data_IF_419336956165
#
_entry.id   IF_419336956165
#
_cell.length_a   1.000
_cell.length_b   1.000
_cell.length_c   1.000
_cell.angle_alpha   90.00
_cell.angle_beta   90.00
_cell.angle_gamma   90.00
#
_symmetry.space_group_name_H-M   'P 1'
#
loop_
_entity.id
_entity.type
_entity.pdbx_description
1 polymer ?
#
# COMPACT_ATOMS: atom_id res chain seq x y z
N UNK A 1 -21.21 -11.40 5.51
CA UNK A 1 -20.13 -12.29 5.70
C UNK A 1 -20.72 -13.35 6.37
N UNK A 2 -20.41 -14.82 6.10
CA UNK A 2 -20.78 -16.10 5.98
C UNK A 2 -19.76 -16.35 7.34
N UNK A 3 -18.98 -15.71 7.63
CA UNK A 3 -17.98 -16.34 8.63
C UNK A 3 -18.58 -15.73 9.82
N UNK A 4 -19.35 -14.68 10.00
CA UNK A 4 -19.34 -14.44 11.31
C UNK A 4 -20.67 -14.12 11.43
N UNK A 5 -21.65 -14.28 10.40
CA UNK A 5 -22.91 -14.03 10.16
C UNK A 5 -23.65 -12.31 10.03
N UNK A 6 -22.38 -11.69 10.14
CA UNK A 6 -23.16 -9.83 10.10
C UNK A 6 -23.07 -9.70 8.50
N UNK A 7 -23.98 -8.27 8.37
CA UNK A 7 -24.02 -7.82 6.90
C UNK A 7 -23.56 -6.63 6.28
N UNK A 8 -22.79 -6.53 7.74
CA UNK A 8 -21.99 -4.95 7.49
C UNK A 8 -20.79 -5.22 6.39
N UNK A 9 -20.41 -6.50 6.46
CA UNK A 9 -19.27 -6.50 5.72
C UNK A 9 -19.16 -8.06 4.88
N UNK A 10 -18.26 -8.08 4.06
CA UNK A 10 -18.25 -8.92 3.42
C UNK A 10 -17.21 -10.03 4.04
N UNK A 11 -16.61 -11.14 3.44
CA UNK A 11 -16.14 -12.28 3.57
C UNK A 11 -14.37 -12.12 3.88
N UNK A 12 -14.25 -11.09 3.19
CA UNK A 12 -13.03 -10.54 2.65
C UNK A 12 -12.45 -9.22 3.88
N UNK A 13 -13.41 -8.88 4.23
CA UNK A 13 -13.48 -7.95 5.61
C UNK A 13 -13.19 -8.10 6.48
N UNK A 14 -13.58 -9.44 7.06
CA UNK A 14 -14.45 -10.35 8.06
C UNK A 14 -12.92 -10.21 8.96
N UNK A 15 -12.86 -9.62 10.30
CA UNK A 15 -12.01 -9.44 11.05
C UNK A 15 -12.10 -11.09 12.02
N UNK A 16 -12.93 -12.11 12.20
CA UNK A 16 -13.01 -13.09 12.84
C UNK A 16 -11.84 -14.11 12.16
N UNK A 17 -11.74 -15.07 13.03
CA UNK A 17 -10.81 -16.05 12.64
C UNK A 17 -11.43 -16.80 11.67
N UNK A 18 -10.59 -16.95 10.44
CA UNK A 18 -10.16 -17.34 9.42
C UNK A 18 -11.43 -16.48 8.17
N UNK A 19 -11.47 -14.79 8.62
CA UNK A 19 -11.98 -14.26 7.64
C UNK A 19 -10.61 -13.30 7.08
N UNK A 20 -10.97 -12.83 6.22
CA UNK A 20 -10.29 -12.49 5.11
C UNK A 20 -8.87 -10.78 5.89
N UNK A 21 -9.44 -10.71 7.00
CA UNK A 21 -8.73 -9.50 7.59
C UNK A 21 -8.70 -10.09 9.23
N UNK A 22 -8.34 -11.25 9.19
CA UNK A 22 -8.40 -12.03 10.27
C UNK A 22 -6.73 -10.84 11.28
N UNK A 23 -6.96 -10.75 12.42
CA UNK A 23 -5.84 -10.24 13.39
C UNK A 23 -5.52 -8.89 12.68
N UNK A 24 -6.29 -8.47 11.79
CA UNK A 24 -6.27 -6.80 11.24
C UNK A 24 -7.12 -5.78 12.13
N UNK A 25 -7.97 -6.52 12.64
CA UNK A 25 -9.12 -5.58 13.66
C UNK A 25 -8.69 -4.55 14.45
N UNK A 26 -9.34 -3.39 15.16
CA UNK A 26 -8.96 -2.35 15.64
C UNK A 26 -8.74 -2.71 16.74
N UNK A 27 -9.43 -4.48 17.47
CA UNK A 27 -9.09 -4.33 18.86
C UNK A 27 -8.56 -5.97 19.04
N UNK A 28 -8.10 -6.26 17.69
CA UNK A 28 -7.25 -7.41 17.79
C UNK A 28 -5.79 -6.66 17.32
N UNK A 29 -5.09 -6.89 18.85
CA UNK A 29 -3.76 -6.33 18.71
C UNK A 29 -2.95 -7.11 18.07
N UNK A 30 -2.62 -7.28 16.82
CA UNK A 30 -1.69 -7.62 16.21
C UNK A 30 0.11 -7.09 17.18
N UNK A 31 0.62 -8.39 17.46
CA UNK A 31 2.51 -7.76 17.69
C UNK A 31 2.56 -7.36 15.73
N UNK A 32 2.92 -6.03 15.88
CA UNK A 32 3.57 -5.49 14.72
C UNK A 32 4.60 -6.20 14.17
N UNK A 33 3.87 -7.15 13.40
CA UNK A 33 5.23 -7.13 12.29
C UNK A 33 4.79 -6.63 11.16
N UNK A 34 5.51 -5.71 11.09
CA UNK A 34 5.92 -4.87 9.79
C UNK A 34 5.35 -5.55 8.29
N UNK A 35 4.08 -5.25 7.95
CA UNK A 35 3.13 -5.37 6.97
C UNK A 35 4.19 -3.99 5.98
N UNK A 36 5.03 -5.18 4.60
CA UNK A 36 4.99 -4.21 3.70
C UNK A 36 4.40 -2.87 3.25
N UNK A 37 4.44 -1.75 3.99
CA UNK A 37 4.62 -0.53 3.10
C UNK A 37 4.42 -0.85 1.61
N UNK A 38 3.36 -0.67 0.97
CA UNK A 38 3.58 -0.44 -0.55
C UNK A 38 4.56 1.13 -0.43
N UNK A 39 5.83 0.99 -1.09
CA UNK A 39 7.00 1.36 -1.27
C UNK A 39 6.32 2.66 -2.21
N UNK A 40 6.66 3.47 -1.60
CA UNK A 40 6.16 4.37 -2.99
C UNK A 40 7.44 4.33 -3.97
N UNK A 41 6.97 4.15 -5.59
CA UNK A 41 7.94 4.32 -5.68
C UNK A 41 9.41 5.16 -6.14
N UNK A 42 10.32 5.24 -5.69
CA UNK A 42 11.11 6.54 -5.30
C UNK A 42 11.05 7.85 -6.18
N UNK A 43 10.99 8.90 -5.81
CA UNK A 43 10.56 9.74 -6.88
C UNK A 43 11.94 10.07 -7.62
N UNK A 44 11.83 9.66 -9.07
CA UNK A 44 12.55 10.05 -9.95
C UNK A 44 12.92 11.37 -10.00
N UNK A 45 13.54 11.93 -9.48
CA UNK A 45 14.10 13.44 -9.62
C UNK A 45 14.10 13.81 -11.36
N UNK A 46 12.64 14.51 -11.72
CA UNK A 46 12.51 15.36 -12.79
C UNK A 46 14.06 15.90 -13.73
N UNK A 47 14.27 14.59 -14.60
CA UNK A 47 15.53 15.18 -14.77
C UNK A 47 14.86 16.52 -16.43
N UNK A 48 14.81 17.51 -15.26
CA UNK A 48 14.79 18.71 -17.07
C UNK A 48 16.07 18.51 -17.63
N UNK A 49 15.84 18.25 -19.00
CA UNK A 49 16.28 18.43 -20.05
C UNK A 49 16.41 19.65 -20.70
N UNK A 50 17.44 20.55 -19.70
CA UNK A 50 18.10 21.85 -20.46
C UNK A 50 19.44 22.12 -21.85
N UNK A 51 18.72 21.59 -22.62
CA UNK A 51 19.83 22.00 -23.73
C UNK A 51 20.64 22.75 -23.93
N UNK A 52 21.55 22.88 -23.97
CA UNK A 52 22.49 24.26 -23.88
C UNK A 52 23.32 24.11 -25.11
N UNK A 53 22.70 24.77 -25.95
CA UNK A 53 23.37 25.68 -27.34
C UNK A 53 24.58 25.28 -27.57
N UNK A 54 25.03 24.69 -28.82
CA UNK A 54 26.37 24.19 -29.12
C UNK A 54 26.99 25.36 -29.87
N UNK A 55 27.47 26.18 -29.72
CA UNK A 55 28.41 27.32 -29.94
C UNK A 55 29.16 26.55 -30.95
N UNK A 56 29.39 25.96 -32.16
CA UNK A 56 30.53 25.36 -32.48
C UNK A 56 30.90 26.62 -33.48
N UNK A 57 32.09 26.91 -32.87
CA UNK A 57 33.05 27.58 -33.79
C UNK A 57 34.39 27.16 -34.43
N UNK A 58 33.70 27.49 -35.88
CA UNK A 58 35.38 26.49 -36.74
C UNK A 58 35.30 28.18 -37.73
#
# INVERSE_FOLDING_TARGET
CSNCDRKEHIDKDCWQKYGGKEGQGPRQKKKQERLNTARDPPDEDNYAFTSFETNLAT
#
